data_IF_718742481479
#
_entry.id   IF_718742481479
#
_cell.length_a   1.000
_cell.length_b   1.000
_cell.length_c   1.000
_cell.angle_alpha   90.00
_cell.angle_beta   90.00
_cell.angle_gamma   90.00
#
_symmetry.space_group_name_H-M   'P 1'
#
loop_
_entity.id
_entity.type
_entity.pdbx_description
1 polymer ?
#
# COMPACT_ATOMS: atom_id res chain seq x y z
N UNK A 1 -4.27 8.86 -22.33
CA UNK A 1 -3.15 8.11 -22.24
C UNK A 1 -3.40 7.05 -20.66
N UNK A 2 -4.23 6.28 -21.14
CA UNK A 2 -5.44 5.28 -19.92
C UNK A 2 -4.56 5.19 -18.80
N UNK A 3 -5.38 5.38 -17.59
CA UNK A 3 -4.79 5.20 -16.33
C UNK A 3 -5.14 3.55 -16.29
N UNK A 4 -4.73 2.98 -16.13
CA UNK A 4 -4.93 1.37 -15.73
C UNK A 4 -4.97 1.55 -14.40
N UNK A 5 -6.76 1.13 -13.78
CA UNK A 5 -6.55 1.16 -12.69
C UNK A 5 -6.57 -0.47 -12.09
N UNK A 6 -5.56 -0.79 -12.45
CA UNK A 6 -4.79 -2.40 -11.55
C UNK A 6 -5.44 -2.43 -10.11
N UNK A 7 -6.32 -2.89 -10.06
CA UNK A 7 -7.31 -2.86 -8.29
C UNK A 7 -6.85 -4.96 -8.04
N UNK A 8 -5.66 -5.02 -6.32
CA UNK A 8 -5.36 -6.15 -6.19
C UNK A 8 -6.26 -6.55 -5.04
N UNK A 9 -7.02 -7.86 -5.77
CA UNK A 9 -8.45 -8.30 -5.04
C UNK A 9 -7.53 -8.89 -4.27
N UNK A 10 -7.76 -9.02 -2.65
CA UNK A 10 -7.77 -10.33 -2.04
C UNK A 10 -9.35 -10.12 -1.17
N UNK A 11 -10.07 -11.40 -0.66
CA UNK A 11 -10.84 -11.89 -0.51
C UNK A 11 -10.29 -12.54 1.31
N UNK A 12 -10.63 -11.74 2.49
CA UNK A 12 -10.70 -12.32 3.68
C UNK A 12 -12.04 -12.27 4.71
N UNK A 13 -12.05 -13.20 5.09
CA UNK A 13 -13.60 -12.97 6.11
C UNK A 13 -13.18 -11.77 6.82
N UNK A 14 -14.02 -10.80 6.84
CA UNK A 14 -14.06 -9.48 7.48
C UNK A 14 -14.32 -9.43 9.07
N UNK A 15 -14.07 -10.72 9.45
CA UNK A 15 -14.26 -10.11 10.96
C UNK A 15 -13.64 -10.11 12.14
N UNK A 16 -12.22 -9.54 11.63
CA UNK A 16 -11.40 -9.25 12.14
C UNK A 16 -10.78 -7.60 11.61
N UNK A 17 -11.07 -6.54 12.78
CA UNK A 17 -11.04 -5.09 12.34
C UNK A 17 -8.79 -5.20 12.31
N UNK A 18 -8.50 -6.12 12.35
CA UNK A 18 -7.72 -6.38 12.50
C UNK A 18 -6.70 -6.43 11.16
N UNK A 19 -7.22 -6.82 10.16
CA UNK A 19 -6.45 -7.34 8.50
C UNK A 19 -6.70 -6.03 7.98
N UNK A 20 -7.59 -5.09 8.23
CA UNK A 20 -7.72 -3.92 7.88
C UNK A 20 -6.79 -2.82 8.03
N UNK A 21 -6.38 -2.96 9.33
CA UNK A 21 -5.58 -2.17 10.31
C UNK A 21 -4.25 -2.50 9.54
N UNK A 22 -3.53 -3.66 9.54
CA UNK A 22 -2.33 -4.44 9.29
C UNK A 22 -2.73 -4.18 7.40
N UNK A 23 -3.18 -3.89 6.47
CA UNK A 23 -3.80 -3.44 5.39
C UNK A 23 -3.20 -1.49 5.30
N UNK A 24 -3.22 -0.82 6.01
CA UNK A 24 -3.24 0.03 6.02
C UNK A 24 -1.42 0.45 6.62
N UNK A 25 -1.29 -0.57 7.35
CA UNK A 25 0.40 -0.09 8.07
C UNK A 25 1.03 -1.08 6.85
N UNK A 26 0.23 -1.86 5.85
CA UNK A 26 1.47 -2.10 4.96
C UNK A 26 1.51 -1.06 3.88
N UNK A 27 0.61 -0.32 3.50
CA UNK A 27 0.70 0.75 2.11
C UNK A 27 1.49 1.88 3.23
N UNK A 28 1.47 2.47 4.13
CA UNK A 28 2.54 2.96 5.40
C UNK A 28 3.72 2.99 5.02
N UNK A 29 3.85 1.47 5.44
CA UNK A 29 5.54 0.75 5.29
C UNK A 29 5.99 1.31 4.13
N UNK A 30 5.51 0.87 3.38
CA UNK A 30 5.96 0.81 1.73
C UNK A 30 5.92 2.35 1.22
N UNK A 31 5.24 3.38 1.20
CA UNK A 31 5.08 4.53 0.46
C UNK A 31 5.65 5.92 1.49
N UNK A 32 6.33 5.91 2.86
CA UNK A 32 6.78 5.94 3.51
C UNK A 32 8.23 6.11 3.45
N UNK A 33 9.15 4.88 3.13
CA UNK A 33 10.25 4.33 2.75
C UNK A 33 10.67 5.41 1.33
N UNK A 34 9.79 5.25 0.50
CA UNK A 34 9.55 5.72 -0.88
C UNK A 34 9.68 7.13 -0.84
N UNK A 35 9.10 7.95 -0.33
CA UNK A 35 8.72 8.89 0.46
C UNK A 35 10.44 9.68 0.53
N UNK A 36 10.99 8.65 1.47
CA UNK A 36 12.30 9.04 2.31
C UNK A 36 13.29 8.55 1.40
N UNK A 37 13.25 8.00 -0.11
CA UNK A 37 13.77 7.82 -0.72
C UNK A 37 15.00 8.62 -1.49
N UNK A 38 13.60 9.68 -1.50
CA UNK A 38 14.19 11.04 -2.63
C UNK A 38 14.85 11.62 -1.78
N UNK A 39 15.21 11.61 -0.25
CA UNK A 39 15.75 12.50 0.33
C UNK A 39 17.24 12.18 1.06
N UNK A 40 18.57 13.17 1.12
CA UNK A 40 19.65 12.41 1.66
C UNK A 40 19.52 12.85 3.33
N UNK A 41 18.70 13.03 3.59
CA UNK A 41 18.33 13.20 5.31
C UNK A 41 17.59 11.88 5.89
N UNK A 42 18.24 11.70 6.46
CA UNK A 42 17.96 10.07 7.21
C UNK A 42 16.94 10.41 8.09
N UNK A 43 16.77 11.59 8.75
CA UNK A 43 15.86 11.96 10.14
C UNK A 43 14.68 12.22 9.07
N UNK A 44 14.41 12.48 8.01
CA UNK A 44 13.34 12.84 7.03
C UNK A 44 12.01 12.10 7.70
N UNK A 45 11.07 12.68 7.64
CA UNK A 45 9.58 12.00 7.91
C UNK A 45 8.52 12.56 7.06
N UNK A 46 7.92 11.41 6.18
CA UNK A 46 6.46 12.06 5.35
C UNK A 46 5.07 12.08 6.55
N UNK A 47 4.28 12.35 6.17
CA UNK A 47 2.78 12.21 6.86
C UNK A 47 1.83 12.02 5.96
N UNK A 48 1.14 11.24 6.46
CA UNK A 48 -0.01 10.89 5.68
C UNK A 48 -1.36 10.47 6.48
N UNK A 49 -2.89 10.26 6.04
CA UNK A 49 -3.91 9.80 6.75
C UNK A 49 -4.42 8.96 5.55
N UNK A 50 -4.36 8.04 5.89
CA UNK A 50 -5.24 6.78 5.52
C UNK A 50 -6.49 5.84 5.90
N UNK A 51 -7.61 6.26 4.89
CA UNK A 51 -8.91 5.57 5.26
C UNK A 51 -9.03 3.99 4.39
N UNK A 52 -9.46 3.16 5.26
CA UNK A 52 -9.71 1.95 4.42
C UNK A 52 -11.25 1.48 4.44
N UNK A 53 -11.79 1.54 3.18
CA UNK A 53 -12.32 1.09 2.50
C UNK A 53 -12.93 -0.26 2.02
N UNK A 54 -14.44 -0.79 2.41
CA UNK A 54 -14.54 -2.59 2.09
C UNK A 54 -14.94 -2.98 1.37
N UNK A 55 -16.01 -1.68 0.58
CA UNK A 55 -16.83 -1.74 -0.97
C UNK A 55 -16.82 -1.22 -1.83
N UNK A 56 -16.40 -1.67 -2.70
CA UNK A 56 -16.76 -1.52 -3.81
C UNK A 56 -18.41 -0.21 -4.78
N UNK A 57 -17.98 0.20 -6.09
CA UNK A 57 -18.98 0.89 -6.52
C UNK A 57 -20.52 -0.02 -6.68
N UNK A 58 -20.61 -1.52 -6.38
CA UNK A 58 -21.48 -2.27 -6.25
C UNK A 58 -21.91 -3.07 -4.92
N UNK A 59 -21.48 -2.10 -4.29
CA UNK A 59 -21.21 -3.11 -2.59
C UNK A 59 -20.46 -4.25 -2.54
N UNK A 60 -19.68 -5.41 -3.60
CA UNK A 60 -18.89 -5.72 -3.88
C UNK A 60 -17.34 -5.55 -3.10
N UNK A 61 -17.21 -7.07 -2.32
CA UNK A 61 -16.24 -6.78 -1.19
C UNK A 61 -15.15 -6.38 -2.23
N UNK A 62 -14.32 -5.24 -1.57
CA UNK A 62 -13.23 -4.72 -2.73
C UNK A 62 -12.47 -3.50 -1.59
N UNK A 63 -11.79 -4.20 -0.85
CA UNK A 63 -11.07 -3.67 0.19
C UNK A 63 -9.80 -2.63 -0.63
N UNK A 64 -9.99 -1.37 -0.32
CA UNK A 64 -8.80 -0.60 -0.80
C UNK A 64 -8.61 0.72 -0.04
N UNK A 65 -7.45 1.01 -0.26
CA UNK A 65 -7.09 2.12 0.64
C UNK A 65 -7.10 3.73 0.00
N UNK A 66 -7.87 5.04 0.53
CA UNK A 66 -7.68 6.15 -0.03
C UNK A 66 -6.65 6.61 1.60
N UNK A 67 -5.64 7.30 0.47
CA UNK A 67 -4.61 8.32 1.21
C UNK A 67 -4.46 9.39 0.67
N UNK A 68 -4.27 10.58 1.98
CA UNK A 68 -3.98 11.86 1.29
C UNK A 68 -2.12 12.02 2.31
N UNK A 69 -0.88 11.76 1.25
CA UNK A 69 0.20 11.64 1.89
C UNK A 69 0.91 13.37 1.73
N UNK A 70 2.38 13.78 2.65
CA UNK A 70 2.61 14.98 1.93
C UNK A 70 3.06 14.46 0.99
N UNK A 71 3.79 15.49 -0.15
CA UNK A 71 4.16 15.39 -1.36
C UNK A 71 5.68 15.09 -1.07
N UNK A 72 6.22 15.55 0.09
CA UNK A 72 7.60 14.42 0.26
C UNK A 72 7.61 14.20 1.98
N UNK A 73 8.72 14.83 2.53
CA UNK A 73 9.23 14.74 4.19
C UNK A 73 9.86 16.18 5.13
N UNK A 74 9.52 15.92 6.14
CA UNK A 74 10.03 17.20 6.89
C UNK A 74 11.29 16.43 7.13
N UNK A 75 12.70 17.16 7.45
CA UNK A 75 13.71 17.15 7.87
C UNK A 75 13.51 17.37 9.31
N UNK A 76 15.03 16.88 10.33
CA UNK A 76 14.86 17.40 11.39
C UNK A 76 15.33 18.69 11.43
N UNK A 77 15.71 19.91 10.61
CA UNK A 77 15.76 20.39 11.23
C UNK A 77 14.23 21.44 10.78
N UNK A 78 13.53 20.85 10.78
CA UNK A 78 12.23 21.19 10.48
C UNK A 78 11.81 22.02 8.98
N UNK A 79 12.80 21.83 8.32
CA UNK A 79 11.66 22.20 6.83
C UNK A 79 11.34 21.01 6.30
N UNK A 80 10.55 21.75 5.55
CA UNK A 80 9.65 20.46 4.16
C UNK A 80 10.52 20.65 2.82
N UNK A 81 11.32 19.45 2.74
CA UNK A 81 11.78 19.18 1.11
C UNK A 81 11.12 18.23 0.16
N UNK A 82 10.91 19.31 -0.54
CA UNK A 82 10.34 18.22 -1.44
C UNK A 82 10.54 17.44 -2.76
N UNK A 83 10.51 16.16 -2.63
CA UNK A 83 11.61 15.05 -3.25
C UNK A 83 10.71 15.19 -4.91
N UNK A 84 11.24 13.64 -5.37
CA UNK A 84 10.70 13.32 -6.70
C UNK A 84 9.30 12.95 -6.51
N UNK A 85 8.69 13.81 -7.72
CA UNK A 85 7.17 13.19 -7.68
C UNK A 85 7.23 11.57 -7.91
N UNK A 86 6.12 10.95 -6.63
CA UNK A 86 6.09 9.66 -6.81
C UNK A 86 5.33 8.82 -8.15
N UNK A 87 5.73 8.01 -8.61
CA UNK A 87 5.33 7.36 -9.81
C UNK A 87 4.53 5.94 -8.96
N UNK A 88 3.59 5.77 -9.21
CA UNK A 88 2.39 4.59 -8.77
C UNK A 88 2.98 3.36 -9.14
N UNK A 89 3.63 3.13 -10.52
CA UNK A 89 3.70 1.83 -10.62
C UNK A 89 5.30 1.30 -10.09
N UNK A 90 6.27 2.48 -9.58
CA UNK A 90 7.28 1.85 -8.52
C UNK A 90 6.79 1.36 -7.04
N UNK A 91 5.12 1.76 -6.72
CA UNK A 91 4.71 0.76 -5.40
C UNK A 91 4.32 -0.41 -5.86
N UNK A 92 3.94 -0.85 -6.91
CA UNK A 92 2.84 -1.60 -7.21
C UNK A 92 3.13 -2.73 -6.41
N UNK A 93 4.40 -3.50 -6.83
CA UNK A 93 4.85 -4.86 -6.39
C UNK A 93 5.62 -4.34 -5.33
N UNK A 94 5.98 -3.55 -4.53
CA UNK A 94 6.52 -3.25 -3.32
C UNK A 94 5.12 -3.54 -2.48
N UNK A 95 4.17 -3.24 -2.62
CA UNK A 95 2.86 -3.27 -1.67
C UNK A 95 2.28 -4.50 -1.89
N UNK A 96 2.38 -5.24 -2.90
CA UNK A 96 1.61 -6.33 -3.23
C UNK A 96 2.47 -7.05 -2.45
N UNK A 97 3.58 -7.49 -2.68
CA UNK A 97 4.58 -8.71 -2.05
C UNK A 97 3.98 -8.19 -0.34
N UNK A 98 4.38 -6.97 0.29
CA UNK A 98 3.76 -6.33 1.68
C UNK A 98 3.11 -7.16 1.92
N UNK A 99 1.90 -7.27 1.07
CA UNK A 99 0.12 -7.63 1.73
C UNK A 99 0.41 -9.21 1.74
N UNK A 100 1.24 -9.59 0.50
CA UNK A 100 0.88 -10.69 0.30
C UNK A 100 1.88 -11.65 1.69
N UNK A 101 3.00 -11.67 2.03
CA UNK A 101 3.94 -11.61 3.45
C UNK A 101 2.98 -10.95 4.66
N UNK A 102 1.98 -10.19 4.85
CA UNK A 102 1.34 -9.89 5.76
C UNK A 102 -0.25 -11.11 5.69
N UNK A 103 -0.66 -10.85 4.97
CA UNK A 103 -1.57 -12.01 4.57
C UNK A 103 -1.32 -13.61 5.21
N UNK A 104 -0.01 -13.82 4.82
CA UNK A 104 0.47 -15.53 5.15
C UNK A 104 0.76 -15.73 6.80
N UNK A 105 1.50 -14.21 7.10
CA UNK A 105 1.45 -13.96 8.64
C UNK A 105 0.54 -14.02 9.21
N UNK A 106 -0.65 -13.77 8.79
CA UNK A 106 -1.68 -13.59 9.59
C UNK A 106 -2.43 -15.48 9.36
N UNK A 107 -1.97 -16.07 8.56
CA UNK A 107 -2.46 -17.35 7.89
C UNK A 107 -3.69 -17.41 7.16
N UNK A 108 -3.77 -16.25 6.73
CA UNK A 108 -5.20 -15.89 5.72
C UNK A 108 -4.80 -16.68 4.30
N UNK A 109 -3.58 -17.05 3.62
CA UNK A 109 -2.84 -17.41 2.45
C UNK A 109 -2.13 -18.26 2.92
N UNK A 110 -1.15 -19.37 1.77
CA UNK A 110 -0.20 -20.16 1.87
C UNK A 110 0.64 -19.91 0.57
N UNK A 111 1.94 -20.47 0.68
CA UNK A 111 3.02 -20.05 -0.47
C UNK A 111 2.33 -21.03 -2.25
N UNK A 112 1.35 -21.67 -2.07
CA UNK A 112 0.41 -22.25 -3.12
C UNK A 112 -0.25 -20.66 -3.42
N UNK A 113 -0.76 -20.71 -3.13
CA UNK A 113 -2.13 -19.26 -3.14
C UNK A 113 -0.88 -18.19 -3.64
N UNK A 114 0.13 -17.79 -3.25
CA UNK A 114 0.74 -16.78 -3.16
C UNK A 114 1.42 -16.76 -4.72
N UNK A 115 1.95 -18.06 -5.11
CA UNK A 115 2.30 -18.01 -6.32
C UNK A 115 1.27 -18.05 -7.47
N UNK A 116 0.04 -18.86 -7.44
CA UNK A 116 -0.94 -18.46 -8.04
C UNK A 116 -0.87 -17.33 -8.30
N UNK A 117 -1.13 -16.05 -7.55
CA UNK A 117 -1.78 -15.13 -7.59
C UNK A 117 0.06 -14.28 -8.19
N UNK A 118 0.86 -14.49 -8.16
CA UNK A 118 2.14 -13.86 -8.43
C UNK A 118 2.26 -13.77 -10.18
N UNK A 119 1.07 -15.66 -10.38
CA UNK A 119 1.73 -15.94 -11.92
C UNK A 119 0.71 -15.31 -13.00
N UNK A 120 -0.56 -14.38 -11.96
CA UNK A 120 -1.58 -13.40 -12.60
C UNK A 120 -0.78 -12.64 -13.95
N UNK A 121 -1.46 -12.94 -15.01
CA UNK A 121 -0.88 -11.90 -15.94
C UNK A 121 -1.47 -10.00 -16.01
N UNK A 122 -2.84 -10.32 -15.13
CA UNK A 122 -3.08 -9.00 -14.63
C UNK A 122 -3.25 -8.88 -12.95
N UNK A 123 -2.74 -8.12 -12.25
CA UNK A 123 -2.98 -8.04 -10.58
C UNK A 123 -4.64 -7.82 -10.09
N UNK A 124 -5.52 -7.82 -11.02
CA UNK A 124 -7.10 -8.03 -10.86
C UNK A 124 -6.47 -5.69 -11.39
#
# INVERSE_FOLDING_TARGET
>A
DGVHNRRILFFYESSSTDINVKLSRCAWKILSVYLKHSLIDNNANPGAVIAVQTFGDFQNFNPHLHIIATDSCFTGNRTFQVGHCPKPSDLEDLFRNEVLKMLKAEGKINDVIIANILSWHHTG
#
